data_IF_373573224733
#
_entry.id   IF_373573224733
#
_cell.length_a   1.000
_cell.length_b   1.000
_cell.length_c   1.000
_cell.angle_alpha   90.00
_cell.angle_beta   90.00
_cell.angle_gamma   90.00
#
_symmetry.space_group_name_H-M   'P 1'
#
loop_
_entity.id
_entity.type
_entity.pdbx_description
1 polymer ?
#
# COMPACT_ATOMS: atom_id res chain seq x y z
N UNK A 1 36.07 -7.02 14.60
CA UNK A 1 34.98 -5.76 14.73
C UNK A 1 33.24 -6.63 13.93
N UNK A 2 32.87 -7.03 14.27
CA UNK A 2 31.33 -7.36 14.27
C UNK A 2 30.75 -6.69 14.19
N UNK A 3 29.86 -6.36 12.91
CA UNK A 3 29.06 -5.30 12.72
C UNK A 3 27.36 -5.99 12.84
N UNK A 4 27.01 -5.65 14.10
CA UNK A 4 25.87 -5.98 14.73
C UNK A 4 24.98 -4.90 13.58
N UNK A 5 24.07 -6.28 12.51
CA UNK A 5 22.87 -6.44 11.95
C UNK A 5 21.46 -5.88 13.06
N UNK A 6 21.11 -4.80 13.12
CA UNK A 6 20.17 -4.40 14.23
C UNK A 6 19.12 -3.36 13.16
N UNK A 7 18.50 -3.86 13.03
CA UNK A 7 17.58 -2.81 11.77
C UNK A 7 15.62 -3.81 11.26
N UNK A 8 15.45 -3.73 12.42
CA UNK A 8 13.84 -3.71 11.78
C UNK A 8 13.40 -2.72 11.16
N UNK A 9 13.23 -3.35 10.09
CA UNK A 9 12.69 -2.68 8.98
C UNK A 9 11.18 -2.26 9.06
N UNK A 10 10.94 -0.99 9.09
CA UNK A 10 9.43 -0.19 9.41
C UNK A 10 8.58 -1.18 8.62
N UNK A 11 7.25 -1.54 8.61
CA UNK A 11 6.31 -2.17 7.73
C UNK A 11 5.98 -1.06 7.10
N UNK A 12 6.04 -1.51 5.43
CA UNK A 12 5.58 -0.42 4.33
C UNK A 12 4.61 0.20 4.77
N UNK A 13 4.65 1.66 4.55
CA UNK A 13 3.43 2.49 4.74
C UNK A 13 2.56 2.56 3.65
N UNK A 14 3.04 1.85 2.37
CA UNK A 14 2.15 1.89 1.17
C UNK A 14 3.03 0.43 0.50
N UNK A 15 1.48 -0.42 -0.57
CA UNK A 15 1.61 -1.29 -0.96
C UNK A 15 1.19 -1.08 -2.41
N UNK A 16 1.69 -1.47 -3.54
CA UNK A 16 1.11 -1.04 -4.93
C UNK A 16 1.04 -2.68 -5.41
N UNK A 17 -0.36 -3.17 -5.84
CA UNK A 17 -0.29 -4.14 -5.87
C UNK A 17 -0.79 -3.81 -7.83
N UNK A 18 0.20 -4.94 -8.58
CA UNK A 18 0.59 -4.12 -9.96
C UNK A 18 0.48 -5.19 -10.57
N UNK A 19 0.36 -5.36 -12.07
CA UNK A 19 0.13 -6.24 -13.04
C UNK A 19 -0.72 -5.30 -13.87
N UNK A 20 -1.07 -6.58 -15.21
CA UNK A 20 -1.74 -5.71 -16.27
C UNK A 20 -3.38 -5.69 -15.78
N UNK A 21 -3.69 -5.44 -16.79
CA UNK A 21 -5.51 -5.34 -16.57
C UNK A 21 -5.87 -6.83 -16.65
N UNK A 22 -6.79 -7.15 -15.92
CA UNK A 22 -7.14 -8.17 -15.59
C UNK A 22 -6.76 -9.66 -14.74
N UNK A 23 -5.13 -8.92 -14.66
CA UNK A 23 -4.67 -9.87 -13.47
C UNK A 23 -5.14 -9.82 -12.07
N UNK A 24 -6.17 -9.02 -11.84
CA UNK A 24 -6.83 -9.06 -10.13
C UNK A 24 -6.64 -8.24 -9.32
N UNK A 25 -5.55 -7.42 -9.77
CA UNK A 25 -5.00 -6.27 -8.77
C UNK A 25 -6.28 -5.75 -7.86
N UNK A 26 -6.89 -5.23 -8.02
CA UNK A 26 -8.37 -4.98 -7.55
C UNK A 26 -8.44 -5.72 -6.14
N UNK A 27 -9.11 -7.12 -6.59
CA UNK A 27 -9.45 -8.29 -6.00
C UNK A 27 -8.52 -8.25 -5.07
N UNK A 28 -6.92 -8.53 -5.47
CA UNK A 28 -5.66 -8.87 -4.55
C UNK A 28 -5.72 -7.75 -3.45
N UNK A 29 -5.58 -6.54 -4.04
CA UNK A 29 -5.67 -5.09 -3.30
C UNK A 29 -6.39 -4.89 -1.78
N UNK A 30 -7.87 -5.68 -2.51
CA UNK A 30 -8.81 -5.70 -1.16
C UNK A 30 -8.74 -6.59 -0.52
N UNK A 31 -8.24 -7.51 -0.85
CA UNK A 31 -7.79 -8.93 0.10
C UNK A 31 -7.12 -8.75 1.04
N UNK A 32 -5.53 -7.66 0.93
CA UNK A 32 -4.51 -7.40 1.38
C UNK A 32 -5.21 -6.58 2.96
N UNK A 33 -6.14 -5.69 1.83
CA UNK A 33 -6.63 -4.38 3.15
C UNK A 33 -7.34 -4.88 4.25
N UNK A 34 -8.10 -6.36 3.93
CA UNK A 34 -9.31 -7.31 4.55
C UNK A 34 -8.16 -7.79 5.70
N UNK A 35 -7.49 -8.26 5.32
CA UNK A 35 -6.61 -9.37 6.13
C UNK A 35 -5.71 -8.29 6.76
N UNK A 36 -5.46 -6.97 6.84
CA UNK A 36 -4.27 -6.27 7.51
C UNK A 36 -5.45 -5.79 8.42
N UNK A 37 -6.57 -5.70 8.35
CA UNK A 37 -7.79 -4.86 9.45
C UNK A 37 -7.86 -6.50 10.27
N UNK A 38 -8.11 -7.69 9.69
CA UNK A 38 -8.67 -8.63 10.71
C UNK A 38 -7.49 -9.63 11.17
N UNK A 39 -6.10 -9.08 10.67
CA UNK A 39 -4.58 -9.31 11.55
C UNK A 39 -4.43 -9.26 12.71
N UNK A 40 -5.25 -7.66 13.38
CA UNK A 40 -5.34 -6.85 14.49
C UNK A 40 -6.04 -7.32 15.37
N UNK A 41 -6.92 -8.50 14.64
CA UNK A 41 -8.16 -8.85 16.12
C UNK A 41 -8.12 -10.25 16.82
N UNK A 42 -6.39 -11.17 15.76
CA UNK A 42 -7.04 -12.61 15.91
C UNK A 42 -5.73 -13.05 16.43
N UNK A 43 -5.60 -12.44 17.25
CA UNK A 43 -3.97 -12.75 18.47
C UNK A 43 -2.83 -14.02 17.67
N UNK A 44 -2.87 -14.15 16.67
CA UNK A 44 -1.48 -14.75 15.71
C UNK A 44 -0.71 -13.39 16.16
N UNK A 45 0.87 -13.66 16.19
CA UNK A 45 1.63 -13.23 16.02
C UNK A 45 2.22 -12.37 14.63
N UNK A 46 1.52 -11.63 14.22
CA UNK A 46 1.92 -10.95 12.93
C UNK A 46 2.82 -9.27 13.47
N UNK A 47 3.60 -9.00 12.93
CA UNK A 47 4.58 -8.17 12.66
C UNK A 47 4.06 -6.75 12.80
N UNK A 48 2.72 -7.10 12.36
CA UNK A 48 2.25 -5.64 11.56
C UNK A 48 0.74 -5.40 12.27
N UNK A 49 0.88 -4.45 12.78
CA UNK A 49 -0.22 -3.57 13.53
C UNK A 49 -0.81 -2.30 13.04
N UNK A 50 -2.07 -2.07 12.74
CA UNK A 50 -2.70 -0.98 11.91
C UNK A 50 -3.97 -1.41 10.60
N UNK A 51 -4.67 -0.64 10.55
CA UNK A 51 -5.77 -0.73 9.54
C UNK A 51 -5.25 -0.43 7.89
N UNK A 52 -5.76 -0.68 7.36
CA UNK A 52 -5.28 -0.26 5.81
C UNK A 52 -6.46 0.39 4.90
N UNK A 53 -5.58 1.10 3.79
CA UNK A 53 -6.89 2.51 3.10
C UNK A 53 -6.70 1.55 2.33
N UNK A 54 -7.96 1.21 1.16
CA UNK A 54 -8.00 1.12 -0.01
C UNK A 54 -7.91 1.92 -1.31
N UNK A 55 -6.89 2.33 -2.19
CA UNK A 55 -7.20 2.81 -3.50
C UNK A 55 -7.28 2.45 -4.57
N UNK A 56 -8.23 2.43 -5.57
CA UNK A 56 -8.40 2.16 -7.12
C UNK A 56 -7.22 3.47 -7.59
N UNK A 57 -5.87 2.64 -7.88
CA UNK A 57 -5.36 3.86 -9.38
C UNK A 57 -6.19 4.25 -10.42
N UNK A 58 -7.02 3.68 -11.11
CA UNK A 58 -7.82 4.29 -12.09
C UNK A 58 -8.86 4.87 -12.11
N UNK A 59 -9.29 5.64 -10.71
CA UNK A 59 -10.13 6.29 -10.13
C UNK A 59 -9.75 7.79 -10.29
N UNK A 60 -8.16 7.90 -10.09
CA UNK A 60 -7.88 9.10 -10.09
C UNK A 60 -7.58 9.40 -11.37
N UNK A 61 -7.58 8.58 -12.56
CA UNK A 61 -7.67 8.98 -13.95
C UNK A 61 -8.41 10.31 -14.41
N UNK A 62 -7.60 11.32 -15.15
CA UNK A 62 -8.82 12.15 -15.83
C UNK A 62 -9.45 11.94 -16.49
N UNK A 63 -10.47 12.77 -16.95
CA UNK A 63 -11.72 12.41 -17.85
C UNK A 63 -11.35 11.84 -19.62
N UNK A 64 -10.14 12.75 -19.87
CA UNK A 64 -8.97 12.55 -21.11
C UNK A 64 -9.05 11.19 -21.16
N UNK A 65 -8.17 10.25 -20.13
CA UNK A 65 -7.66 9.26 -20.41
C UNK A 65 -8.64 7.94 -20.14
N UNK A 66 -9.74 8.22 -19.19
CA UNK A 66 -10.86 7.39 -18.96
C UNK A 66 -11.38 7.21 -20.38
N UNK A 67 -11.56 8.69 -21.31
CA UNK A 67 -12.28 8.36 -22.80
C UNK A 67 -11.64 7.82 -23.50
N UNK A 68 -9.92 8.09 -23.56
CA UNK A 68 -9.22 6.99 -24.26
C UNK A 68 -8.88 5.86 -24.19
N UNK A 69 -8.81 5.50 -22.83
CA UNK A 69 -9.02 3.54 -22.45
C UNK A 69 -10.45 3.06 -23.19
N UNK A 70 -11.69 3.93 -23.08
CA UNK A 70 -13.15 3.29 -23.08
C UNK A 70 -13.12 3.27 -24.91
N UNK A 71 -12.14 4.04 -25.61
CA UNK A 71 -12.12 4.06 -27.10
C UNK A 71 -11.21 2.95 -27.61
N UNK A 72 -10.43 1.93 -26.08
CA UNK A 72 -9.73 0.90 -27.14
C UNK A 72 -7.93 1.84 -27.24
N UNK A 73 -8.45 3.14 -27.22
CA UNK A 73 -6.60 3.20 -27.18
C UNK A 73 -5.63 3.61 -25.95
N UNK A 74 -4.80 3.07 -25.98
CA UNK A 74 -3.84 2.86 -25.15
C UNK A 74 -3.08 4.21 -25.05
N UNK A 75 -3.18 4.77 -23.65
CA UNK A 75 -2.48 5.89 -23.48
C UNK A 75 -1.12 6.14 -23.70
N UNK A 76 -0.46 6.81 -23.88
CA UNK A 76 0.99 7.63 -23.90
C UNK A 76 1.52 7.58 -22.49
N UNK A 77 2.92 8.12 -22.67
CA UNK A 77 3.35 9.04 -21.02
C UNK A 77 3.00 10.17 -20.58
N UNK A 78 3.06 11.02 -21.67
CA UNK A 78 2.60 12.11 -21.62
C UNK A 78 0.76 11.88 -20.96
N UNK A 79 0.16 11.21 -21.80
CA UNK A 79 -1.39 11.10 -20.96
C UNK A 79 -1.55 10.62 -19.62
N UNK A 80 -0.10 9.88 -19.13
CA UNK A 80 -0.10 9.11 -17.46
C UNK A 80 0.62 9.82 -16.67
N UNK A 81 1.19 10.89 -17.25
CA UNK A 81 2.09 11.97 -16.23
C UNK A 81 1.06 12.78 -15.06
N UNK A 82 0.25 13.55 -15.56
CA UNK A 82 -1.03 14.05 -14.91
C UNK A 82 -1.30 13.10 -13.73
N UNK A 83 -1.73 12.00 -13.90
CA UNK A 83 -2.24 10.85 -13.15
C UNK A 83 -1.57 10.03 -12.59
N UNK A 84 -0.33 10.18 -13.00
CA UNK A 84 1.05 9.59 -11.61
C UNK A 84 1.67 10.76 -10.83
N UNK A 85 1.39 12.10 -11.28
CA UNK A 85 1.66 12.79 -10.31
C UNK A 85 0.61 13.00 -9.28
N UNK A 86 -0.97 12.97 -9.91
CA UNK A 86 -1.89 12.63 -8.35
C UNK A 86 -1.98 11.30 -7.86
N UNK A 87 -1.33 10.28 -8.19
CA UNK A 87 -1.27 9.55 -7.37
C UNK A 87 0.13 9.33 -6.05
N UNK A 88 1.20 9.98 -6.78
CA UNK A 88 2.09 10.22 -5.75
C UNK A 88 1.79 11.15 -4.98
N UNK A 89 1.05 12.56 -5.26
CA UNK A 89 0.41 13.18 -3.95
C UNK A 89 -0.97 12.15 -3.38
N UNK A 90 -1.13 11.66 -3.22
CA UNK A 90 -2.13 10.89 -2.25
C UNK A 90 -1.43 9.71 -1.68
N UNK A 91 -0.10 8.92 -2.18
CA UNK A 91 0.98 8.30 -1.54
C UNK A 91 2.01 9.42 -0.38
N UNK A 92 2.26 10.62 -0.62
CA UNK A 92 2.61 11.69 0.22
C UNK A 92 1.66 12.28 1.28
N UNK A 93 0.56 12.64 0.98
CA UNK A 93 -0.71 12.59 1.69
C UNK A 93 -0.39 11.69 3.31
N UNK A 94 -0.70 10.42 2.63
CA UNK A 94 -0.90 9.35 3.53
C UNK A 94 0.41 9.34 4.56
N UNK A 95 1.38 9.48 3.87
CA UNK A 95 2.75 8.85 4.44
C UNK A 95 2.88 10.12 5.62
N UNK A 96 2.75 11.36 5.14
CA UNK A 96 2.82 12.56 5.50
C UNK A 96 1.33 12.53 6.97
N UNK A 97 0.65 12.34 6.85
CA UNK A 97 -0.84 12.05 7.82
C UNK A 97 -0.17 10.69 9.05
N UNK A 98 0.62 9.35 8.47
CA UNK A 98 0.72 8.68 9.70
C UNK A 98 2.35 9.35 10.09
N UNK A 99 3.28 10.02 9.72
CA UNK A 99 4.17 10.65 10.10
C UNK A 99 3.80 11.52 11.43
N UNK A 100 3.01 12.70 11.18
CA UNK A 100 2.43 13.49 11.94
C UNK A 100 1.33 12.31 13.25
N UNK A 101 0.50 11.42 12.83
CA UNK A 101 0.10 10.43 13.78
C UNK A 101 0.93 10.08 15.06
N UNK A 102 2.35 9.92 14.42
CA UNK A 102 3.22 9.19 14.93
C UNK A 102 3.91 10.09 15.90
N UNK A 103 4.20 10.91 15.37
CA UNK A 103 4.87 11.81 16.41
C UNK A 103 3.97 13.12 17.48
N UNK A 104 2.85 12.79 17.03
CA UNK A 104 1.56 13.50 17.93
C UNK A 104 1.56 12.41 19.41
N UNK A 105 2.23 11.03 19.55
CA UNK A 105 1.62 10.44 20.84
C UNK A 105 3.54 10.01 20.98
N UNK A 106 4.14 11.08 22.21
CA UNK A 106 5.08 11.24 22.86
C UNK A 106 5.22 9.68 23.94
N UNK A 107 4.31 9.19 24.18
CA UNK A 107 4.41 8.33 25.61
C UNK A 107 5.10 6.61 25.10
N UNK A 108 6.22 6.75 24.88
CA UNK A 108 7.12 5.89 25.91
C UNK A 108 8.36 5.82 25.28
N UNK A 109 8.75 7.39 25.60
CA UNK A 109 10.24 7.52 25.95
C UNK A 109 10.47 7.10 27.55
N UNK A 110 11.33 6.39 27.90
CA UNK A 110 11.84 6.11 29.41
C UNK A 110 11.14 7.05 30.43
N UNK A 111 10.84 6.01 31.56
CA UNK A 111 10.81 6.28 32.53
C UNK A 111 11.69 5.27 33.33
N UNK A 112 12.50 5.69 33.86
CA UNK A 112 13.12 4.83 34.88
C UNK A 112 13.94 6.30 35.82
N UNK A 113 12.84 6.62 37.05
CA UNK A 113 13.21 6.67 38.51
C UNK A 113 12.38 6.93 39.31
N UNK A 114 12.11 6.05 40.41
CA UNK A 114 11.88 6.09 41.35
C UNK A 114 12.19 6.66 42.50
N UNK A 115 11.03 7.64 43.54
CA UNK A 115 11.13 7.53 44.99
C UNK A 115 9.42 7.76 45.46
N UNK A 116 9.53 7.28 46.43
CA UNK A 116 8.36 6.93 47.30
C UNK A 116 7.61 8.18 47.87
N UNK A 117 6.90 8.88 47.70
CA UNK A 117 6.10 9.02 49.43
C UNK A 117 4.57 9.02 49.81
N UNK A 118 4.07 8.71 50.55
CA UNK A 118 2.54 9.00 51.05
C UNK A 118 1.17 8.67 50.90
N UNK A 119 0.27 7.92 51.62
CA UNK A 119 -0.84 8.00 51.49
C UNK A 119 -1.80 9.35 51.90
N UNK A 120 -3.13 8.96 51.84
CA UNK A 120 -4.55 9.37 52.74
C UNK A 120 -5.72 9.03 51.67
N UNK A 121 -6.61 8.89 52.65
CA UNK A 121 -7.78 8.35 52.51
C UNK A 121 -9.22 9.56 51.38
N UNK A 122 -9.43 9.12 51.12
CA UNK A 122 -10.78 8.81 50.91
C UNK A 122 -11.96 10.12 50.55
N UNK A 123 -13.51 9.98 49.85
CA UNK A 123 -14.67 10.89 49.66
C UNK A 123 -15.12 9.73 48.54
N UNK A 124 -16.62 9.65 48.74
CA UNK A 124 -17.32 9.23 47.79
C UNK A 124 -18.28 10.50 47.09
N UNK A 125 -18.73 10.41 46.12
CA UNK A 125 -20.38 10.84 45.59
C UNK A 125 -20.14 10.61 43.92
N UNK A 126 -20.92 9.42 43.37
CA UNK A 126 -21.72 9.98 42.75
C UNK A 126 -22.51 10.45 41.76
N UNK A 127 -23.11 9.73 40.47
CA UNK A 127 -23.69 10.01 39.27
C UNK A 127 -22.58 10.82 38.29
N UNK A 128 -22.13 10.16 37.11
CA UNK A 128 -22.26 10.68 35.55
C UNK A 128 -22.13 9.44 34.67
N UNK A 129 -22.97 9.61 33.56
CA UNK A 129 -22.97 9.01 32.13
C UNK A 129 -21.52 8.21 31.80
N UNK A 130 -21.70 6.89 31.56
CA UNK A 130 -20.68 6.13 31.04
C UNK A 130 -20.68 6.66 29.43
N UNK A 131 -19.97 7.74 28.81
CA UNK A 131 -19.98 7.93 27.32
C UNK A 131 -18.16 6.95 27.13
N UNK A 132 -18.58 6.19 26.45
CA UNK A 132 -17.54 5.18 25.80
C UNK A 132 -16.27 6.10 25.96
N UNK A 133 -15.76 5.60 27.41
CA UNK A 133 -13.99 6.01 27.36
C UNK A 133 -13.34 5.25 25.93
N UNK A 134 -13.28 5.28 24.78
CA UNK A 134 -12.28 4.85 23.97
C UNK A 134 -10.92 5.69 23.85
N UNK A 135 -10.52 5.11 25.10
CA UNK A 135 -8.66 5.76 25.37
C UNK A 135 -8.13 5.80 23.82
N UNK A 136 -7.37 6.43 24.08
CA UNK A 136 -6.37 7.22 22.86
C UNK A 136 -5.03 6.45 23.05
N UNK A 137 -5.23 5.10 23.37
CA UNK A 137 -4.18 4.32 22.82
C UNK A 137 -3.79 4.33 21.33
N UNK A 138 -1.98 4.55 21.48
CA UNK A 138 -1.76 4.89 19.93
C UNK A 138 -1.63 4.10 19.00
N UNK A 139 -3.04 4.20 18.06
CA UNK A 139 -3.40 3.37 16.66
C UNK A 139 -2.07 3.19 16.67
N UNK A 140 -1.93 2.09 15.86
CA UNK A 140 -0.91 1.75 14.87
C UNK A 140 -0.81 2.47 13.43
N UNK A 141 0.48 2.92 12.53
CA UNK A 141 0.05 3.26 11.63
C UNK A 141 -0.80 2.86 10.21
N UNK A 142 -1.50 3.32 9.82
CA UNK A 142 -2.29 2.61 8.25
C UNK A 142 -1.33 2.79 7.53
N UNK A 143 -1.70 1.47 6.51
CA UNK A 143 -1.65 1.51 5.32
C UNK A 143 -2.34 1.40 3.96
N UNK A 144 -1.07 2.14 3.46
CA UNK A 144 -1.93 2.44 2.12
C UNK A 144 -2.17 1.33 0.87
N UNK A 145 -3.19 0.67 0.43
CA UNK A 145 -3.04 -0.31 -0.53
C UNK A 145 -3.32 1.03 -1.89
N UNK A 146 -3.04 0.13 -2.67
CA UNK A 146 -3.06 0.56 -4.51
C UNK A 146 -3.17 -0.44 -5.06
N UNK A 147 -4.20 -0.62 -6.23
CA UNK A 147 -4.28 -1.28 -7.22
C UNK A 147 -3.82 -0.58 -8.44
N UNK A 148 -2.67 -0.64 -9.02
CA UNK A 148 -2.45 0.40 -10.09
C UNK A 148 -1.25 -0.43 -10.82
N UNK A 149 -1.56 -0.44 -12.33
CA UNK A 149 -0.51 -0.72 -13.28
C UNK A 149 0.34 -1.04 -13.21
N UNK A 150 1.21 -0.03 -13.13
CA UNK A 150 2.53 0.25 -12.98
C UNK A 150 3.88 -0.28 -13.84
N UNK A 151 3.24 -0.61 -14.97
CA UNK A 151 3.75 -1.18 -15.58
C UNK A 151 5.20 -0.82 -16.13
N UNK A 152 5.47 0.44 -15.96
CA UNK A 152 6.92 0.70 -16.41
C UNK A 152 7.84 0.95 -15.43
N UNK A 153 9.31 1.05 -14.98
CA UNK A 153 10.25 1.22 -14.30
C UNK A 153 9.87 2.92 -14.15
N UNK A 154 10.15 3.54 -15.16
CA UNK A 154 9.84 4.96 -14.80
C UNK A 154 8.81 5.30 -14.15
N UNK A 155 7.34 4.34 -14.17
CA UNK A 155 6.26 4.83 -13.54
C UNK A 155 6.39 4.30 -11.95
N UNK A 156 7.07 3.14 -11.75
CA UNK A 156 7.14 2.83 -10.11
C UNK A 156 8.73 3.63 -9.67
N UNK A 157 9.76 4.25 -10.48
CA UNK A 157 10.49 5.42 -9.62
C UNK A 157 9.51 7.03 -9.65
N UNK A 158 8.62 6.72 -10.10
CA UNK A 158 7.66 8.19 -9.94
C UNK A 158 7.06 7.74 -8.76
N UNK A 159 6.36 6.81 -8.56
CA UNK A 159 5.55 6.37 -6.95
C UNK A 159 6.45 5.72 -6.23
N UNK A 160 7.16 6.19 -6.35
CA UNK A 160 8.23 5.52 -5.11
C UNK A 160 9.02 6.73 -4.12
N UNK A 161 10.01 7.57 -5.88
CA UNK A 161 11.02 8.42 -5.18
C UNK A 161 10.37 9.74 -5.44
N UNK A 162 9.05 10.30 -6.46
CA UNK A 162 8.80 11.38 -6.51
C UNK A 162 9.86 12.07 -7.84
N UNK A 163 9.54 13.40 -8.23
CA UNK A 163 10.48 13.78 -9.62
C UNK A 163 11.26 14.35 -8.56
N UNK A 164 11.97 14.61 -7.38
CA UNK A 164 13.09 14.94 -6.71
C UNK A 164 13.82 14.00 -6.21
N UNK A 165 14.04 12.73 -6.70
CA UNK A 165 14.55 11.96 -6.26
C UNK A 165 16.11 11.75 -6.17
N UNK A 166 16.69 13.11 -6.58
CA UNK A 166 18.27 13.70 -6.23
C UNK A 166 18.45 14.24 -5.13
N UNK A 167 17.80 14.68 -4.26
CA UNK A 167 17.67 15.72 -3.13
C UNK A 167 17.69 14.52 -2.42
N UNK A 168 19.07 14.29 -1.61
CA UNK A 168 19.05 13.22 -0.38
C UNK A 168 17.80 13.81 1.20
N UNK A 169 17.39 13.96 1.13
CA UNK A 169 16.13 13.99 2.34
C UNK A 169 15.69 12.36 2.26
N UNK A 170 16.10 11.60 3.43
CA UNK A 170 16.14 10.43 3.93
C UNK A 170 13.98 11.06 4.93
N UNK A 171 13.38 10.74 3.56
CA UNK A 171 12.13 10.73 3.80
C UNK A 171 11.17 10.36 3.05
N UNK A 172 11.84 9.41 1.95
CA UNK A 172 11.02 8.72 1.05
C UNK A 172 10.01 7.80 1.77
N UNK A 173 9.35 7.20 1.32
CA UNK A 173 7.93 6.46 2.10
C UNK A 173 8.66 4.84 1.52
N UNK A 174 8.37 3.77 2.77
CA UNK A 174 8.68 2.44 2.13
C UNK A 174 7.50 2.01 1.64
N UNK A 175 7.74 1.47 0.83
CA UNK A 175 6.91 0.89 -0.57
C UNK A 175 7.12 -0.43 -1.13
N UNK A 176 5.98 -1.09 -1.24
CA UNK A 176 6.28 -2.20 -1.52
C UNK A 176 5.76 -2.45 -3.15
N UNK A 177 6.00 -2.59 -4.25
CA UNK A 177 5.30 -3.64 -5.23
C UNK A 177 5.23 -5.31 -5.37
N UNK A 178 3.99 -5.49 -5.65
CA UNK A 178 3.24 -7.06 -5.73
C UNK A 178 3.02 -7.07 -6.87
N UNK A 179 3.86 -7.69 -7.63
CA UNK A 179 3.43 -7.92 -9.31
C UNK A 179 3.05 -9.30 -9.37
N UNK A 180 1.54 -9.29 -9.68
CA UNK A 180 0.54 -9.98 -10.30
C UNK A 180 1.18 -10.66 -11.62
N UNK A 181 1.75 -11.69 -11.52
CA UNK A 181 2.10 -12.39 -12.91
C UNK A 181 1.50 -13.75 -13.39
N UNK A 182 0.98 -13.91 -14.52
CA UNK A 182 0.84 -14.91 -15.16
C UNK A 182 1.18 -14.67 -16.50
N UNK A 183 1.28 -16.43 -17.39
CA UNK A 183 1.30 -15.99 -18.59
C UNK A 183 0.28 -15.13 -19.63
N UNK A 184 0.28 -14.85 -20.87
CA UNK A 184 -0.18 -13.63 -21.44
C UNK A 184 -2.39 -14.64 -21.83
N UNK A 185 -1.81 -15.86 -22.06
CA UNK A 185 -2.81 -16.69 -22.21
C UNK A 185 -4.20 -16.56 -20.94
N UNK A 186 -3.84 -16.86 -19.93
CA UNK A 186 -4.23 -16.59 -18.43
C UNK A 186 -5.03 -15.52 -18.72
N UNK A 187 -4.72 -14.41 -18.71
CA UNK A 187 -5.08 -13.16 -18.65
C UNK A 187 -6.05 -13.16 -19.78
N UNK A 188 -5.88 -13.18 -20.87
CA UNK A 188 -6.39 -13.19 -22.06
C UNK A 188 -8.06 -13.94 -22.14
N UNK A 189 -7.70 -15.02 -21.41
CA UNK A 189 -8.99 -15.77 -21.33
C UNK A 189 -9.68 -15.39 -20.05
N UNK A 190 -9.22 -14.97 -18.61
CA UNK A 190 -9.52 -14.01 -17.56
C UNK A 190 -10.48 -12.75 -18.92
N UNK A 191 -10.18 -12.02 -19.68
CA UNK A 191 -10.74 -11.09 -20.03
C UNK A 191 -11.68 -11.25 -21.12
N UNK A 192 -12.13 -12.10 -21.72
CA UNK A 192 -12.59 -13.05 -22.34
C UNK A 192 -14.46 -13.52 -21.79
N UNK A 193 -13.87 -13.79 -20.66
CA UNK A 193 -14.84 -14.61 -19.41
C UNK A 193 -15.74 -13.73 -18.92
N UNK A 194 -15.02 -12.47 -18.99
CA UNK A 194 -15.77 -11.67 -18.34
C UNK A 194 -16.99 -11.14 -18.86
N UNK A 195 -18.46 -11.20 -18.09
CA UNK A 195 -19.62 -10.57 -18.95
C UNK A 195 -19.32 -9.13 -18.57
N UNK A 196 -19.14 -8.27 -19.76
CA UNK A 196 -19.40 -7.08 -19.70
C UNK A 196 -18.16 -6.13 -20.64
N UNK A 197 -18.52 -5.30 -21.01
CA UNK A 197 -18.06 -4.31 -22.02
C UNK A 197 -16.41 -3.54 -21.33
N UNK A 198 -16.09 -4.31 -20.69
CA UNK A 198 -14.48 -3.52 -20.39
C UNK A 198 -13.39 -4.19 -20.40
N UNK A 199 -12.86 -3.37 -21.54
CA UNK A 199 -11.51 -3.62 -22.52
C UNK A 199 -11.44 -4.87 -23.50
N UNK A 200 -11.22 -4.28 -24.46
CA UNK A 200 -10.92 -4.87 -25.74
C UNK A 200 -9.41 -5.65 -25.55
N UNK A 201 -9.49 -7.00 -26.23
CA UNK A 201 -8.22 -7.63 -25.90
C UNK A 201 -7.31 -6.84 -26.42
N UNK A 202 -6.67 -5.92 -27.63
CA UNK A 202 -6.47 -5.22 -28.20
C UNK A 202 -5.17 -4.53 -27.20
N UNK A 203 -5.99 -4.40 -25.88
CA UNK A 203 -5.14 -3.43 -24.77
C UNK A 203 -4.57 -4.15 -24.02
N UNK A 204 -5.09 -5.29 -23.92
CA UNK A 204 -3.99 -6.59 -23.21
C UNK A 204 -2.74 -6.68 -23.71
N UNK A 205 -2.78 -6.87 -25.17
CA UNK A 205 -1.32 -7.00 -25.52
C UNK A 205 -0.73 -5.64 -25.54
N UNK A 206 -1.57 -4.40 -25.85
CA UNK A 206 -0.24 -3.41 -25.56
C UNK A 206 0.16 -2.95 -24.26
N UNK A 207 -0.73 -3.55 -23.16
CA UNK A 207 0.16 -4.10 -21.51
C UNK A 207 1.09 -4.81 -21.27
N UNK A 208 1.27 -5.36 -22.17
CA UNK A 208 2.39 -7.28 -22.04
C UNK A 208 3.59 -6.36 -22.37
N UNK A 209 3.23 -5.78 -23.88
CA UNK A 209 4.31 -4.65 -25.12
C UNK A 209 4.69 -3.86 -23.74
N UNK A 210 4.28 -2.91 -23.07
CA UNK A 210 4.17 -2.01 -21.99
C UNK A 210 5.18 -2.16 -20.79
N UNK A 211 4.86 -3.31 -20.78
CA UNK A 211 5.40 -4.28 -19.13
C UNK A 211 7.30 -4.11 -19.20
N UNK A 212 7.67 -3.48 -18.29
CA UNK A 212 9.15 -3.40 -18.10
C UNK A 212 9.36 -4.29 -16.97
N UNK A 213 10.00 -5.51 -16.47
CA UNK A 213 10.28 -6.88 -15.88
C UNK A 213 10.31 -5.87 -14.37
N UNK A 214 9.52 -5.54 -12.86
CA UNK A 214 9.86 -5.07 -11.94
C UNK A 214 11.04 -5.76 -10.99
N UNK A 215 11.47 -7.18 -11.59
CA UNK A 215 12.45 -7.72 -10.52
C UNK A 215 13.51 -7.11 -11.24
N UNK A 216 14.10 -6.49 -12.10
CA UNK A 216 15.04 -5.83 -12.39
C UNK A 216 15.42 -4.41 -11.74
N UNK A 217 14.20 -4.00 -11.37
CA UNK A 217 14.81 -2.97 -10.63
C UNK A 217 15.64 -2.78 -9.23
N UNK A 218 16.54 -1.58 -9.49
CA UNK A 218 17.01 -1.46 -7.82
C UNK A 218 16.33 -1.57 -6.63
N UNK A 219 16.57 -2.91 -5.69
CA UNK A 219 16.81 -2.88 -4.55
C UNK A 219 16.66 -2.12 -3.48
N UNK A 220 17.59 -1.13 -3.94
CA UNK A 220 17.77 0.22 -3.39
C UNK A 220 16.82 1.11 -3.25
N UNK A 221 15.70 1.12 -3.91
CA UNK A 221 14.50 2.09 -4.33
C UNK A 221 13.54 1.66 -3.61
N UNK A 222 13.14 0.57 -4.33
CA UNK A 222 11.72 -0.32 -3.21
C UNK A 222 11.67 -1.23 -3.47
N UNK A 223 10.88 -2.38 -2.81
CA UNK A 223 11.08 -3.68 -2.88
C UNK A 223 9.97 -4.24 -3.75
N UNK A 224 10.21 -5.58 -4.70
CA UNK A 224 9.26 -5.95 -5.22
C UNK A 224 9.05 -7.43 -5.35
N UNK A 225 7.47 -7.54 -4.85
CA UNK A 225 7.22 -9.57 -4.87
C UNK A 225 6.75 -9.84 -5.71
N UNK A 226 7.12 -10.59 -6.47
CA UNK A 226 6.80 -11.47 -7.77
C UNK A 226 5.78 -12.57 -7.32
N UNK A 227 4.27 -12.55 -7.72
CA UNK A 227 3.40 -13.39 -7.27
C UNK A 227 2.51 -14.28 -8.26
N UNK A 228 2.68 -15.26 -8.51
CA UNK A 228 1.95 -15.76 -9.21
C UNK A 228 0.58 -15.83 -9.00
N UNK A 229 -0.19 -14.41 -10.31
CA UNK A 229 -1.66 -14.50 -9.93
C UNK A 229 -2.70 -15.65 -10.63
N UNK A 230 -2.14 -16.97 -10.92
CA UNK A 230 -3.06 -18.14 -10.55
C UNK A 230 -3.01 -18.97 -9.15
N UNK A 231 -2.40 -18.28 -8.41
CA UNK A 231 -2.82 -18.95 -7.16
C UNK A 231 -3.90 -18.35 -6.26
N UNK A 232 -4.57 -19.31 -5.17
CA UNK A 232 -5.36 -18.58 -4.21
C UNK A 232 -5.46 -17.35 -3.80
N UNK A 233 -6.57 -16.73 -3.23
CA UNK A 233 -6.09 -15.14 -2.83
C UNK A 233 -6.05 -15.12 -1.37
N UNK A 234 -5.97 -16.46 -0.70
CA UNK A 234 -5.71 -16.62 0.90
C UNK A 234 -4.07 -16.64 0.79
N UNK A 235 -3.31 -17.85 -0.49
CA UNK A 235 -2.31 -18.39 -0.51
C UNK A 235 -1.01 -16.83 -0.72
N UNK A 236 -1.81 -15.88 -1.72
CA UNK A 236 -1.01 -14.00 -2.15
C UNK A 236 -0.97 -13.72 -1.34
N UNK A 237 -2.06 -13.42 -0.35
CA UNK A 237 -2.20 -12.48 1.00
C UNK A 237 -1.10 -13.18 2.51
N UNK A 238 -0.99 -14.81 2.31
CA UNK A 238 -0.23 -14.95 3.27
C UNK A 238 1.08 -14.77 2.68
N UNK A 239 1.03 -14.71 1.53
CA UNK A 239 2.96 -14.55 0.84
C UNK A 239 3.16 -13.01 1.15
N UNK A 240 2.38 -12.53 0.86
CA UNK A 240 2.66 -10.42 0.49
C UNK A 240 2.52 -10.02 2.16
N UNK A 241 1.98 -10.65 3.26
CA UNK A 241 1.80 -10.51 4.40
C UNK A 241 2.97 -11.17 5.41
N UNK A 242 3.60 -12.20 4.87
CA UNK A 242 4.43 -13.06 5.74
C UNK A 242 6.13 -12.16 5.93
#
# INVERSE_FOLDING_TARGET
MSAEVSGSHPSPLVIIVMGVSACGKSTVAQALADGWSASSASGREIRQTGAARLLDADDLHPPSNKAKMGAGIPLSDRDRAPWLAALRAKILEHVTEQRFRSQANPSSVHSSDQTSADNNANIIHDDSHNESNDSDAAKAPETLILACSALRQLYRKVLAEGPDAHTGASTAPSIAFVHLQAPFEVFDARIRDRTGHFMPASLLQSQFALLEDPTLDSPREYQVLAVDARQSLDTIQIFVMA
#
